data_IF_762735134855
#
_entry.id   IF_762735134855
#
_cell.length_a   1.000
_cell.length_b   1.000
_cell.length_c   1.000
_cell.angle_alpha   90.00
_cell.angle_beta   90.00
_cell.angle_gamma   90.00
#
_symmetry.space_group_name_H-M   'P 1'
#
loop_
_entity.id
_entity.type
_entity.pdbx_description
1 polymer ?
#
# COMPACT_ATOMS: atom_id res chain seq x y z
N UNK A 1 5.10 10.36 19.49
CA UNK A 1 6.66 11.04 18.98
C UNK A 1 7.18 12.05 19.92
N UNK A 2 8.28 12.33 20.03
CA UNK A 2 8.84 13.39 20.49
C UNK A 2 10.41 13.82 20.70
N UNK A 3 10.50 14.40 20.78
CA UNK A 3 11.88 15.18 20.29
C UNK A 3 12.94 14.32 21.91
N UNK A 4 14.24 14.11 21.81
CA UNK A 4 15.18 13.90 22.54
C UNK A 4 14.90 14.96 23.85
N UNK A 5 15.55 14.17 25.16
CA UNK A 5 15.79 15.27 25.56
C UNK A 5 16.61 15.99 25.93
N UNK A 6 16.55 17.60 26.17
CA UNK A 6 17.31 18.67 25.81
C UNK A 6 18.60 18.47 26.37
N UNK A 7 18.81 17.69 27.40
CA UNK A 7 20.05 17.52 28.20
C UNK A 7 20.98 16.18 27.60
N UNK A 8 20.56 15.63 26.36
CA UNK A 8 21.44 14.20 25.60
C UNK A 8 22.14 15.23 25.12
N UNK A 9 23.52 14.34 25.20
CA UNK A 9 24.96 14.77 24.67
C UNK A 9 25.17 14.04 23.13
N UNK A 10 23.61 13.73 22.16
CA UNK A 10 23.38 13.46 20.86
C UNK A 10 23.87 14.51 20.17
N UNK A 11 24.25 13.80 18.91
CA UNK A 11 23.81 14.68 17.79
C UNK A 11 22.84 14.80 16.92
N UNK A 12 22.18 14.03 17.53
CA UNK A 12 20.96 13.54 16.78
C UNK A 12 19.70 14.39 17.25
N UNK A 13 19.55 15.55 17.64
CA UNK A 13 18.96 15.97 18.55
C UNK A 13 17.38 16.34 17.90
N UNK A 14 17.22 15.97 16.53
CA UNK A 14 15.77 16.56 15.72
C UNK A 14 15.23 15.07 15.25
N UNK A 15 15.97 13.44 15.75
CA UNK A 15 15.74 12.72 15.42
C UNK A 15 14.51 12.04 16.37
N UNK A 16 13.21 12.00 16.01
CA UNK A 16 12.32 11.96 16.52
C UNK A 16 12.12 9.96 17.96
N UNK A 17 12.01 10.41 18.94
CA UNK A 17 11.60 9.52 19.66
C UNK A 17 10.29 8.52 19.75
N UNK A 18 9.99 7.60 20.06
CA UNK A 18 8.54 7.03 20.63
C UNK A 18 8.24 7.18 21.88
N UNK A 19 7.91 8.31 22.24
CA UNK A 19 7.48 8.30 24.16
C UNK A 19 6.56 7.49 24.23
N UNK A 20 5.23 7.64 23.20
CA UNK A 20 4.25 6.34 23.72
C UNK A 20 3.41 5.76 22.65
N UNK A 21 2.98 4.72 22.59
CA UNK A 21 2.44 3.93 22.15
C UNK A 21 1.36 2.90 22.08
N UNK A 22 -0.22 3.58 22.34
CA UNK A 22 -0.90 2.48 22.89
C UNK A 22 -1.92 2.12 21.80
N UNK A 23 -2.75 0.66 22.26
CA UNK A 23 -3.27 -0.21 21.12
C UNK A 23 -4.55 0.11 22.35
N UNK A 24 -5.76 0.56 21.51
CA UNK A 24 -6.81 0.42 22.20
C UNK A 24 -8.37 0.02 20.82
N UNK A 25 -9.19 -0.41 21.80
CA UNK A 25 -10.31 -1.04 21.18
C UNK A 25 -11.47 -0.17 20.88
N UNK A 26 -12.23 0.08 19.92
CA UNK A 26 -13.09 0.93 19.60
C UNK A 26 -12.68 2.35 18.57
N UNK A 27 -13.34 2.83 18.21
CA UNK A 27 -13.24 4.64 17.40
C UNK A 27 -12.58 5.69 17.98
N UNK A 28 -12.77 6.15 19.30
CA UNK A 28 -12.30 6.84 19.82
C UNK A 28 -11.11 6.56 21.22
N UNK A 29 -9.74 7.26 21.15
CA UNK A 29 -9.57 6.58 22.55
C UNK A 29 -10.05 7.13 23.83
N UNK A 30 -9.99 5.97 24.72
CA UNK A 30 -10.00 6.25 26.73
C UNK A 30 -9.25 5.54 27.09
N UNK A 31 -9.10 6.03 28.33
CA UNK A 31 -8.49 5.08 29.05
C UNK A 31 -9.13 3.77 29.87
N UNK A 32 -10.13 3.48 29.44
CA UNK A 32 -10.89 2.01 30.00
C UNK A 32 -10.34 1.87 28.90
N UNK A 33 -10.69 2.07 27.59
CA UNK A 33 -10.22 0.74 26.33
C UNK A 33 -9.18 0.74 25.93
N UNK A 34 -8.09 0.91 26.31
CA UNK A 34 -6.42 0.84 26.46
C UNK A 34 -6.39 -0.62 26.58
N UNK A 35 -5.56 -1.57 25.70
CA UNK A 35 -4.96 -2.83 25.56
C UNK A 35 -3.62 -2.70 26.03
N UNK A 36 -3.03 -2.24 25.40
CA UNK A 36 -1.47 -2.27 25.49
C UNK A 36 -1.10 -0.17 25.48
N UNK A 37 -0.77 -0.50 26.68
CA UNK A 37 0.21 1.05 26.59
C UNK A 37 1.66 0.94 27.14
N UNK A 38 2.78 1.59 26.00
CA UNK A 38 3.60 1.79 26.30
C UNK A 38 4.36 3.03 26.63
N UNK A 39 5.07 3.29 27.55
CA UNK A 39 5.70 4.68 28.13
C UNK A 39 7.39 4.30 28.04
N UNK A 40 7.91 4.98 27.42
CA UNK A 40 9.10 5.29 27.18
C UNK A 40 9.84 3.62 26.68
N UNK A 41 10.45 2.81 27.65
CA UNK A 41 10.86 1.59 27.70
C UNK A 41 10.07 0.28 28.02
N UNK A 42 8.65 0.71 28.69
CA UNK A 42 7.96 0.08 29.63
C UNK A 42 6.97 -0.32 28.45
N UNK A 43 6.68 -1.85 28.43
CA UNK A 43 4.92 -2.02 27.50
C UNK A 43 4.46 -2.42 28.80
N UNK A 44 3.32 -2.93 28.92
CA UNK A 44 2.33 -3.08 29.75
C UNK A 44 0.56 -3.37 28.90
N UNK A 45 0.28 -4.64 28.89
CA UNK A 45 -0.91 -5.35 28.29
C UNK A 45 -1.96 -5.23 29.79
N UNK A 46 -3.25 -5.05 29.09
CA UNK A 46 -4.43 -5.19 30.14
C UNK A 46 -4.54 -6.68 30.35
N UNK A 47 -4.96 -7.13 31.44
CA UNK A 47 -4.89 -8.40 31.67
C UNK A 47 -6.53 -8.27 32.85
N UNK A 48 -7.39 -9.37 32.49
CA UNK A 48 -8.82 -9.57 33.67
C UNK A 48 -9.05 -8.35 35.13
N UNK A 49 -8.07 -8.53 35.89
CA UNK A 49 -7.43 -7.44 37.10
C UNK A 49 -6.73 -6.31 37.30
N UNK A 50 -6.38 -5.98 36.12
CA UNK A 50 -5.29 -4.71 35.55
C UNK A 50 -4.04 -4.50 34.54
N UNK A 51 -2.91 -4.44 34.63
CA UNK A 51 -1.87 -4.03 34.02
C UNK A 51 -0.90 -4.87 34.07
N UNK A 52 -0.04 -6.41 33.03
CA UNK A 52 0.75 -6.79 33.12
C UNK A 52 1.55 -6.39 32.41
N UNK A 53 3.01 -6.17 32.67
CA UNK A 53 4.40 -5.12 32.17
C UNK A 53 4.74 -6.75 31.32
N UNK A 54 4.65 -6.86 29.86
CA UNK A 54 5.59 -7.08 28.95
C UNK A 54 6.90 -7.01 28.60
N UNK A 55 7.68 -6.04 28.72
CA UNK A 55 9.18 -5.64 28.29
C UNK A 55 9.09 -4.36 29.23
N UNK A 56 10.13 -4.17 29.36
CA UNK A 56 10.39 -3.33 30.10
C UNK A 56 12.26 -2.42 29.52
N UNK A 57 12.71 -2.81 28.41
CA UNK A 57 13.52 -2.92 27.64
C UNK A 57 13.51 -2.21 26.31
N UNK A 58 12.54 -1.69 25.85
CA UNK A 58 12.51 -1.45 24.86
C UNK A 58 13.01 -0.06 24.44
N UNK A 59 13.57 0.32 23.36
CA UNK A 59 14.91 1.22 22.33
C UNK A 59 13.24 2.19 22.01
N UNK A 60 13.86 3.52 22.44
CA UNK A 60 13.54 4.75 21.74
C UNK A 60 13.31 4.94 20.57
N UNK A 61 13.45 4.03 19.71
CA UNK A 61 13.46 3.97 18.24
C UNK A 61 12.53 2.55 17.80
N UNK A 62 12.39 1.52 18.96
CA UNK A 62 11.82 0.81 17.84
C UNK A 62 10.46 1.04 18.50
N UNK A 63 9.24 0.65 17.58
CA UNK A 63 7.74 -0.22 17.77
C UNK A 63 7.93 -0.67 18.60
N UNK A 64 6.88 -1.13 19.56
CA UNK A 64 6.08 -1.85 20.22
C UNK A 64 5.57 -3.08 19.51
N UNK A 65 5.22 -3.03 18.24
CA UNK A 65 5.26 -3.62 16.97
C UNK A 65 6.48 -4.96 16.94
N UNK A 66 7.53 -4.25 16.91
CA UNK A 66 9.38 -5.04 16.75
C UNK A 66 9.32 -5.91 17.25
N UNK A 67 9.58 -5.37 19.09
CA UNK A 67 9.66 -6.49 20.20
C UNK A 67 8.63 -7.14 20.78
N UNK A 68 7.43 -6.55 21.20
CA UNK A 68 6.61 -7.41 21.46
C UNK A 68 5.88 -8.78 20.71
N UNK A 69 6.29 -9.90 21.53
CA UNK A 69 5.53 -10.79 20.35
C UNK A 69 4.32 -12.01 21.42
N UNK A 70 4.35 -11.48 22.31
CA UNK A 70 3.47 -12.45 23.28
C UNK A 70 1.98 -12.68 23.05
N UNK A 71 1.60 -13.52 22.57
CA UNK A 71 0.69 -14.55 22.05
C UNK A 71 -0.41 -14.68 22.85
N UNK A 72 -0.60 -14.37 24.28
CA UNK A 72 -1.39 -14.97 25.38
C UNK A 72 -2.06 -13.71 26.18
N UNK A 73 -1.01 -13.01 26.03
CA UNK A 73 -1.19 -11.92 27.24
C UNK A 73 -1.71 -10.53 26.14
N UNK A 74 -1.31 -10.13 24.96
CA UNK A 74 -1.47 -9.38 23.61
C UNK A 74 -1.76 -9.52 22.31
N UNK A 75 -2.46 -10.64 22.28
CA UNK A 75 -2.90 -10.86 20.68
C UNK A 75 -3.00 -9.56 19.86
N UNK A 76 -3.55 -8.64 20.57
CA UNK A 76 -3.89 -7.40 19.62
C UNK A 76 -2.60 -7.24 18.97
N UNK A 77 -1.99 -6.81 19.60
CA UNK A 77 -0.32 -6.29 18.98
C UNK A 77 -0.04 -7.11 17.91
N UNK A 78 -0.03 -8.55 18.25
CA UNK A 78 0.30 -9.66 17.09
C UNK A 78 -0.69 -9.30 15.78
N UNK A 79 -2.22 -9.65 15.87
CA UNK A 79 -2.90 -8.87 15.01
C UNK A 79 -2.67 -8.53 14.10
N UNK A 80 -2.66 -7.12 14.88
CA UNK A 80 -1.97 -5.50 14.11
C UNK A 80 -1.01 -5.38 13.44
N UNK A 81 0.26 -6.17 14.08
CA UNK A 81 1.53 -6.39 13.18
C UNK A 81 0.99 -7.10 12.00
N UNK A 82 0.38 -8.14 11.74
CA UNK A 82 0.38 -9.07 10.90
C UNK A 82 -1.00 -8.47 9.55
N UNK A 83 -1.62 -7.39 10.32
CA UNK A 83 -2.59 -6.66 9.48
C UNK A 83 -1.65 -5.60 8.93
N UNK A 84 -0.81 -4.67 9.52
CA UNK A 84 0.04 -3.50 9.18
C UNK A 84 0.98 -4.04 8.20
N UNK A 85 1.78 -5.46 8.40
CA UNK A 85 2.60 -5.95 7.31
C UNK A 85 2.14 -6.67 6.17
N UNK A 86 0.42 -6.50 6.11
CA UNK A 86 -0.15 -7.17 5.29
C UNK A 86 -0.34 -5.97 4.20
N UNK A 87 -0.43 -4.34 4.52
CA UNK A 87 -0.74 -3.54 3.64
C UNK A 87 0.33 -3.38 2.66
N UNK A 88 0.25 -2.94 1.43
CA UNK A 88 0.73 -2.46 0.42
C UNK A 88 0.76 -1.47 -0.18
N UNK A 89 2.16 -1.16 -0.34
CA UNK A 89 2.28 0.25 -0.58
C UNK A 89 3.28 0.40 -1.97
N UNK A 90 2.15 1.24 -3.22
CA UNK A 90 2.69 0.82 -4.46
C UNK A 90 3.15 2.48 -4.99
N UNK A 91 4.24 3.10 -4.26
CA UNK A 91 4.54 4.15 -4.73
C UNK A 91 5.46 4.79 -6.29
N UNK A 92 5.90 4.03 -6.49
CA UNK A 92 6.86 3.96 -7.83
C UNK A 92 7.16 2.76 -8.48
N UNK A 93 6.52 2.69 -9.43
CA UNK A 93 6.73 0.85 -9.75
C UNK A 93 8.26 1.65 -11.07
N UNK A 94 9.10 0.97 -10.71
CA UNK A 94 10.11 1.38 -11.93
C UNK A 94 9.56 0.74 -13.51
N UNK A 95 9.95 1.20 -14.78
CA UNK A 95 9.74 0.96 -15.96
C UNK A 95 10.58 1.48 -17.04
N UNK A 96 11.77 2.39 -16.13
CA UNK A 96 12.92 2.11 -17.17
C UNK A 96 13.67 0.99 -17.72
N UNK A 97 14.74 1.07 -18.79
CA UNK A 97 15.36 -0.37 -19.49
C UNK A 97 15.62 -1.42 -18.82
N UNK A 98 16.10 -1.00 -17.18
CA UNK A 98 16.89 -1.92 -16.67
C UNK A 98 15.63 -2.29 -15.55
N UNK A 99 14.31 -1.94 -15.75
CA UNK A 99 13.43 -2.21 -14.48
C UNK A 99 13.63 -4.04 -14.37
N UNK A 100 13.06 -4.37 -13.23
CA UNK A 100 12.89 -5.88 -13.09
C UNK A 100 11.80 -6.54 -13.73
N UNK A 101 10.92 -5.46 -13.55
CA UNK A 101 9.65 -6.00 -14.74
C UNK A 101 9.60 -6.45 -15.76
N UNK A 102 11.25 -5.77 -16.82
CA UNK A 102 11.03 -6.22 -17.97
C UNK A 102 12.13 -7.72 -18.31
N UNK A 103 12.37 -7.88 -17.21
CA UNK A 103 13.57 -9.05 -17.21
C UNK A 103 12.68 -10.54 -16.99
N UNK A 104 13.10 -11.80 -17.56
CA UNK A 104 12.71 -12.80 -17.56
C UNK A 104 12.66 -13.11 -15.81
N UNK A 105 11.65 -13.78 -15.68
CA UNK A 105 11.40 -14.12 -14.11
C UNK A 105 11.68 -15.33 -13.31
N UNK A 106 11.63 -15.75 -12.26
CA UNK A 106 11.68 -16.87 -11.85
C UNK A 106 9.99 -17.39 -11.34
N UNK A 107 9.54 -18.02 -12.13
CA UNK A 107 8.72 -18.87 -11.87
C UNK A 107 8.50 -19.44 -10.62
N UNK A 108 7.79 -18.59 -9.51
CA UNK A 108 7.40 -18.72 -8.10
C UNK A 108 5.75 -18.43 -8.39
N UNK A 109 4.88 -19.16 -7.69
CA UNK A 109 3.80 -18.39 -7.14
C UNK A 109 3.11 -17.09 -6.53
N UNK A 110 3.27 -16.43 -7.21
CA UNK A 110 3.56 -15.17 -6.81
C UNK A 110 1.81 -14.43 -5.98
N UNK A 111 1.20 -14.55 -4.85
CA UNK A 111 -0.25 -14.32 -4.97
C UNK A 111 -0.47 -12.60 -4.45
N UNK A 112 0.57 -12.13 -4.12
CA UNK A 112 0.89 -10.32 -4.06
C UNK A 112 1.69 -9.96 -4.38
N UNK A 113 1.98 -9.20 -5.48
CA UNK A 113 2.76 -8.36 -6.31
C UNK A 113 3.98 -7.95 -5.16
N UNK A 114 5.05 -7.81 -5.60
CA UNK A 114 6.18 -7.07 -4.90
C UNK A 114 6.47 -5.32 -4.83
N UNK A 115 6.61 -4.85 -4.07
CA UNK A 115 6.51 -3.22 -4.26
C UNK A 115 7.30 -2.62 -5.57
N UNK A 116 8.14 -3.37 -5.93
CA UNK A 116 8.87 -3.02 -7.27
C UNK A 116 8.68 -3.97 -8.53
N UNK A 117 7.83 -4.56 -8.68
CA UNK A 117 7.21 -5.13 -9.61
C UNK A 117 8.29 -6.27 -10.40
N UNK A 118 9.49 -6.87 -9.57
CA UNK A 118 10.32 -7.68 -9.97
C UNK A 118 9.65 -9.19 -10.58
N UNK A 119 8.48 -9.31 -9.49
CA UNK A 119 7.83 -10.63 -9.98
C UNK A 119 6.09 -10.27 -10.51
N UNK A 120 6.25 -9.65 -11.89
CA UNK A 120 5.23 -9.22 -12.72
C UNK A 120 4.50 -10.24 -13.46
N UNK A 121 5.23 -11.17 -14.11
CA UNK A 121 5.08 -12.01 -14.96
C UNK A 121 4.90 -13.62 -14.15
N UNK A 122 5.38 -13.97 -12.74
CA UNK A 122 4.92 -14.97 -11.67
C UNK A 122 3.32 -14.19 -10.82
N UNK A 123 3.28 -13.10 -10.74
CA UNK A 123 1.81 -12.14 -10.26
C UNK A 123 1.11 -12.25 -11.42
N UNK A 124 0.87 -12.32 -12.36
CA UNK A 124 0.17 -12.21 -13.88
C UNK A 124 -0.32 -13.90 -13.93
N UNK A 125 0.46 -14.78 -14.28
CA UNK A 125 0.46 -16.01 -13.98
C UNK A 125 -0.71 -16.57 -12.86
N UNK A 126 0.02 -16.16 -11.47
CA UNK A 126 -0.66 -16.63 -10.81
C UNK A 126 -2.06 -16.23 -10.17
N UNK A 127 -2.91 -14.78 -11.12
CA UNK A 127 -3.66 -14.04 -11.24
C UNK A 127 -4.63 -15.62 -11.83
N UNK A 128 -3.63 -15.79 -12.95
CA UNK A 128 -4.74 -16.77 -14.19
C UNK A 128 -4.65 -17.76 -13.81
N UNK A 129 -4.43 -18.70 -12.57
CA UNK A 129 -4.28 -20.15 -12.11
C UNK A 129 -5.09 -20.13 -11.05
N UNK A 130 -5.24 -19.34 -10.34
CA UNK A 130 -5.86 -19.16 -8.73
C UNK A 130 -6.74 -17.79 -8.56
N UNK A 131 -6.58 -16.95 -9.40
CA UNK A 131 -7.48 -15.55 -9.07
C UNK A 131 -8.71 -15.88 -10.13
N UNK A 132 -9.04 -14.34 -10.60
CA UNK A 132 -10.19 -14.33 -11.51
C UNK A 132 -9.27 -13.89 -12.84
N UNK A 133 -9.27 -14.82 -13.68
CA UNK A 133 -8.63 -14.91 -15.05
C UNK A 133 -9.17 -14.19 -16.20
N UNK A 134 -10.39 -14.17 -15.77
CA UNK A 134 -11.80 -13.03 -16.65
C UNK A 134 -11.67 -12.08 -16.34
N UNK A 135 -10.91 -11.37 -15.25
CA UNK A 135 -10.94 -10.12 -14.63
C UNK A 135 -9.87 -9.89 -15.04
N UNK A 136 -8.39 -10.69 -15.39
CA UNK A 136 -7.61 -10.05 -16.02
C UNK A 136 -7.46 -10.17 -17.27
N UNK A 137 -8.62 -10.99 -18.27
CA UNK A 137 -8.41 -10.83 -19.28
C UNK A 137 -9.50 -9.45 -19.71
N UNK A 138 -10.16 -9.09 -19.23
CA UNK A 138 -11.22 -7.62 -19.06
C UNK A 138 -10.56 -6.62 -19.25
N UNK A 139 -10.03 -6.61 -18.26
CA UNK A 139 -8.99 -5.71 -17.51
C UNK A 139 -8.06 -5.22 -19.06
N UNK A 140 -6.86 -6.25 -19.40
CA UNK A 140 -6.50 -6.15 -20.53
C UNK A 140 -7.55 -5.64 -21.65
N UNK A 141 -8.64 -6.18 -22.35
CA UNK A 141 -9.11 -5.91 -23.38
C UNK A 141 -9.55 -4.23 -23.02
N UNK A 142 -10.14 -3.99 -21.88
CA UNK A 142 -10.25 -2.85 -21.65
C UNK A 142 -9.43 -1.84 -21.67
N UNK A 143 -7.85 -1.85 -21.51
CA UNK A 143 -7.36 -0.89 -21.74
C UNK A 143 -6.63 -0.84 -23.00
N UNK A 144 -6.41 -2.28 -23.63
CA UNK A 144 -6.02 -2.27 -24.94
C UNK A 144 -6.68 -3.13 -25.65
N UNK A 145 -7.29 -2.40 -26.20
CA UNK A 145 -8.40 -3.29 -27.26
C UNK A 145 -8.09 -4.66 -28.43
N UNK A 146 -8.55 -5.53 -28.25
CA UNK A 146 -7.40 -6.42 -29.35
C UNK A 146 -6.25 -6.93 -28.90
N UNK A 147 -6.25 -6.57 -27.36
CA UNK A 147 -4.71 -7.38 -26.85
C UNK A 147 -5.07 -8.48 -26.01
N UNK A 148 -3.27 -9.19 -25.89
CA UNK A 148 -3.67 -10.60 -25.62
C UNK A 148 -2.30 -10.82 -24.62
N UNK A 149 -2.22 -10.64 -23.44
CA UNK A 149 -1.30 -11.74 -22.41
C UNK A 149 -1.58 -12.85 -22.42
N UNK A 150 0.27 -13.42 -22.93
CA UNK A 150 0.57 -14.55 -22.57
C UNK A 150 1.84 -14.86 -21.33
N UNK A 151 1.85 -15.70 -20.66
CA UNK A 151 3.19 -16.32 -19.96
C UNK A 151 4.02 -17.00 -20.52
N UNK A 152 5.32 -17.16 -21.10
CA UNK A 152 5.59 -18.26 -21.45
C UNK A 152 6.58 -19.02 -20.57
N UNK A 153 6.23 -20.27 -19.95
CA UNK A 153 7.18 -21.04 -18.71
C UNK A 153 8.45 -21.88 -20.33
N UNK A 154 9.42 -21.45 -19.21
CA UNK A 154 10.88 -21.78 -20.02
C UNK A 154 10.99 -23.17 -19.74
N UNK A 155 12.29 -23.42 -19.99
CA UNK A 155 12.68 -25.08 -19.60
C UNK A 155 13.40 -24.73 -18.68
N UNK A 156 14.14 -23.83 -17.74
CA UNK A 156 14.84 -23.29 -16.53
C UNK A 156 14.20 -23.27 -15.93
N UNK A 157 12.92 -23.18 -15.61
CA UNK A 157 11.38 -22.26 -14.81
C UNK A 157 11.47 -21.24 -14.85
N UNK A 158 11.99 -20.42 -15.58
CA UNK A 158 11.40 -18.99 -15.05
C UNK A 158 10.33 -18.73 -16.36
N UNK A 159 9.82 -17.26 -16.12
CA UNK A 159 8.21 -16.95 -17.06
C UNK A 159 9.00 -15.95 -17.59
N UNK A 160 8.51 -15.75 -18.99
CA UNK A 160 8.93 -14.47 -20.22
C UNK A 160 7.15 -14.54 -20.26
N UNK A 161 6.87 -13.06 -19.72
CA UNK A 161 6.15 -12.03 -20.50
C UNK A 161 5.90 -12.36 -21.76
N UNK A 162 4.79 -12.34 -22.60
CA UNK A 162 4.44 -11.97 -24.24
C UNK A 162 3.18 -10.94 -23.72
N UNK A 163 3.22 -10.17 -24.96
CA UNK A 163 2.27 -9.09 -25.05
C UNK A 163 1.75 -8.98 -26.65
N UNK A 164 0.71 -9.59 -27.12
CA UNK A 164 0.00 -9.56 -28.40
C UNK A 164 -0.90 -8.54 -27.99
N UNK A 165 -0.31 -7.77 -29.24
CA UNK A 165 -1.15 -6.22 -29.35
C UNK A 165 -1.20 -6.46 -30.92
N UNK A 166 -2.81 -6.02 -31.08
CA UNK A 166 -3.27 -5.70 -32.68
C UNK A 166 -2.43 -4.78 -33.30
N UNK A 167 -2.41 -5.65 -34.48
CA UNK A 167 -1.57 -5.06 -35.77
C UNK A 167 -0.34 -5.42 -35.46
N UNK A 168 0.15 -5.90 -34.65
CA UNK A 168 1.59 -6.61 -34.89
C UNK A 168 1.82 -8.27 -35.30
N UNK A 169 2.63 -8.65 -36.04
CA UNK A 169 2.53 -9.74 -36.11
C UNK A 169 3.78 -10.68 -35.23
N UNK A 170 3.85 -10.17 -34.65
CA UNK A 170 4.46 -11.24 -33.04
C UNK A 170 4.20 -10.40 -31.61
N UNK A 171 4.53 -11.32 -30.36
CA UNK A 171 4.26 -11.18 -29.28
C UNK A 171 5.76 -9.82 -29.44
N UNK A 172 5.30 -8.70 -28.45
CA UNK A 172 6.50 -8.20 -27.63
C UNK A 172 6.74 -9.14 -26.47
N UNK A 173 8.16 -9.14 -25.91
CA UNK A 173 8.55 -9.17 -24.78
C UNK A 173 8.25 -8.47 -23.57
N UNK A 174 8.15 -8.32 -22.41
CA UNK A 174 7.91 -7.27 -21.52
C UNK A 174 9.40 -6.02 -21.75
N UNK A 175 10.29 -6.97 -22.34
CA UNK A 175 12.03 -5.42 -22.80
C UNK A 175 11.38 -4.88 -23.80
N UNK A 176 10.13 -4.90 -24.37
CA UNK A 176 10.13 -4.04 -25.71
C UNK A 176 8.55 -3.29 -25.41
N UNK A 177 8.08 -3.24 -24.31
CA UNK A 177 6.89 -2.56 -24.07
C UNK A 177 7.23 -1.33 -23.73
N UNK A 178 5.95 -0.64 -23.94
CA UNK A 178 6.41 1.14 -23.73
C UNK A 178 6.49 1.23 -22.11
N UNK A 179 6.38 2.13 -21.24
CA UNK A 179 7.04 2.12 -20.09
C UNK A 179 4.78 2.73 -19.20
N UNK A 180 4.49 2.44 -20.18
CA UNK A 180 3.13 3.09 -19.86
C UNK A 180 2.38 1.79 -20.08
N UNK A 181 2.55 1.19 -20.73
CA UNK A 181 2.60 -0.61 -20.98
C UNK A 181 2.65 -1.55 -20.13
N UNK A 182 3.87 -1.08 -19.65
CA UNK A 182 4.71 -1.86 -18.49
C UNK A 182 3.84 -1.80 -17.28
N UNK A 183 3.65 -0.36 -17.12
CA UNK A 183 3.02 0.32 -15.80
C UNK A 183 1.81 -0.07 -15.65
N UNK A 184 0.72 -0.30 -16.63
CA UNK A 184 -0.52 -0.57 -16.42
C UNK A 184 -0.66 -2.15 -16.09
N UNK A 185 0.73 -3.13 -16.64
CA UNK A 185 0.54 -4.65 -16.51
C UNK A 185 0.56 -4.19 -14.79
N UNK A 186 1.84 -3.54 -14.26
CA UNK A 186 1.96 -3.89 -13.09
C UNK A 186 0.84 -3.34 -12.25
N UNK A 187 -0.22 -2.22 -12.38
CA UNK A 187 -1.80 -1.96 -11.54
C UNK A 187 -2.11 -2.90 -12.04
N UNK A 188 -2.54 -3.71 -13.18
CA UNK A 188 -3.29 -5.09 -13.03
C UNK A 188 -2.74 -6.15 -12.22
N UNK A 189 -2.15 -6.38 -11.75
CA UNK A 189 -0.83 -7.51 -11.17
C UNK A 189 -1.47 -6.96 -9.68
N UNK A 190 -0.96 -5.76 -9.29
CA UNK A 190 -1.47 -4.97 -7.61
C UNK A 190 -2.63 -5.54 -7.27
N UNK A 191 -3.71 -5.00 -8.18
CA UNK A 191 -5.05 -4.51 -8.39
C UNK A 191 -6.06 -5.95 -8.03
N UNK A 192 -5.61 -7.20 -8.63
CA UNK A 192 -6.25 -8.10 -9.18
C UNK A 192 -5.48 -9.41 -8.66
N UNK A 193 -5.03 -8.78 -7.90
CA UNK A 193 -4.37 -9.90 -6.73
C UNK A 193 -4.83 -10.73 -6.14
N UNK A 194 -4.58 -12.12 -5.86
CA UNK A 194 -5.86 -13.10 -5.52
C UNK A 194 -5.49 -13.02 -3.66
N UNK A 195 -4.89 -12.33 -3.36
CA UNK A 195 -4.79 -11.80 -1.69
C UNK A 195 -4.97 -10.73 -1.48
N UNK A 196 -6.16 -10.02 -1.74
CA UNK A 196 -6.48 -8.55 -1.37
C UNK A 196 -5.86 -8.15 -0.27
N UNK A 197 -5.00 -6.98 0.07
CA UNK A 197 -4.48 -6.42 1.22
C UNK A 197 -5.86 -6.01 1.90
N UNK A 198 -5.63 -5.60 3.19
CA UNK A 198 -6.59 -4.72 3.86
C UNK A 198 -6.87 -3.50 3.72
N UNK A 199 -5.35 -2.63 3.28
CA UNK A 199 -4.90 -1.51 3.27
C UNK A 199 -3.75 -1.97 1.21
N UNK A 200 -4.53 -0.99 0.33
CA UNK A 200 -3.49 -0.71 -0.37
C UNK A 200 -3.68 0.57 -0.74
N UNK A 201 -2.23 1.33 -1.10
CA UNK A 201 -2.10 2.79 -1.38
C UNK A 201 -1.38 2.62 -2.31
N UNK A 202 -2.14 3.49 -3.51
CA UNK A 202 -1.47 3.97 -5.25
C UNK A 202 -0.85 5.25 -4.72
N UNK A 203 0.52 5.35 -5.61
CA UNK A 203 0.77 7.02 -5.10
C UNK A 203 1.11 7.00 -6.70
N UNK A 204 0.29 8.13 -6.82
CA UNK A 204 0.27 8.37 -8.44
C UNK A 204 0.53 7.60 -9.61
N UNK A 205 -0.79 6.64 -9.86
CA UNK A 205 -0.73 5.31 -10.44
C UNK A 205 -0.78 6.05 -11.83
N UNK A 206 -1.27 7.22 -12.18
CA UNK A 206 -1.21 7.41 -13.63
C UNK A 206 -0.05 8.18 -14.12
N UNK A 207 1.06 7.81 -13.44
CA UNK A 207 2.25 8.51 -14.13
C UNK A 207 2.41 7.48 -14.83
N UNK A 208 3.22 8.35 -16.29
CA UNK A 208 3.19 7.30 -17.60
C UNK A 208 2.31 7.10 -18.29
N UNK A 209 1.25 6.79 -17.75
CA UNK A 209 0.18 6.64 -18.60
C UNK A 209 -0.32 7.23 -19.61
N UNK A 210 -0.67 6.95 -20.65
CA UNK A 210 -1.55 7.75 -21.72
C UNK A 210 -2.89 8.28 -21.03
N UNK A 211 -3.47 8.71 -21.15
CA UNK A 211 -4.79 9.75 -21.02
C UNK A 211 -5.84 9.10 -20.85
N UNK A 212 -5.71 8.31 -22.13
CA UNK A 212 -7.31 7.40 -22.71
C UNK A 212 -7.19 5.93 -21.33
N UNK A 213 -6.15 5.74 -20.92
CA UNK A 213 -6.05 4.24 -19.98
C UNK A 213 -6.67 4.89 -18.75
N UNK A 214 -7.03 6.34 -18.00
CA UNK A 214 -7.28 6.46 -17.18
C UNK A 214 -8.68 6.14 -16.43
N UNK A 215 -9.63 6.00 -17.50
CA UNK A 215 -11.08 5.49 -17.25
C UNK A 215 -10.83 3.78 -17.41
N UNK A 216 -9.78 3.08 -18.02
CA UNK A 216 -10.07 1.54 -17.43
C UNK A 216 -9.14 1.62 -15.88
N UNK A 217 -8.34 2.28 -16.11
CA UNK A 217 -7.63 1.99 -14.40
C UNK A 217 -8.56 2.87 -13.51
N UNK A 218 -9.39 3.89 -13.59
CA UNK A 218 -10.60 3.92 -12.67
C UNK A 218 -11.77 2.96 -11.95
N UNK A 219 -11.71 2.00 -13.02
CA UNK A 219 -13.11 0.79 -13.31
C UNK A 219 -11.87 -0.21 -12.53
N UNK A 220 -10.67 -0.03 -12.73
CA UNK A 220 -9.40 -1.54 -11.93
C UNK A 220 -9.36 -1.22 -10.78
N UNK A 221 -9.61 0.07 -10.27
CA UNK A 221 -9.95 0.33 -9.07
C UNK A 221 -10.89 0.15 -8.34
N UNK A 222 -11.96 1.00 -9.07
CA UNK A 222 -13.41 0.19 -8.07
C UNK A 222 -13.12 -1.07 -8.00
N UNK A 223 -13.19 -1.87 -9.07
CA UNK A 223 -12.98 -3.40 -8.34
C UNK A 223 -12.28 -3.99 -7.62
N UNK A 224 -11.18 -3.42 -7.21
CA UNK A 224 -10.56 -3.61 -6.32
C UNK A 224 -10.88 -3.22 -4.76
N UNK A 225 -11.36 -2.29 -4.89
CA UNK A 225 -12.03 -1.47 -3.65
C UNK A 225 -13.07 -2.25 -3.00
N UNK A 226 -13.79 -3.45 -3.81
CA UNK A 226 -14.35 -4.28 -3.31
C UNK A 226 -13.84 -5.55 -2.28
N UNK A 227 -12.55 -5.49 -1.99
CA UNK A 227 -11.86 -6.22 -1.59
C UNK A 227 -10.86 -5.93 -0.58
N UNK A 228 -10.35 -4.39 -1.11
CA UNK A 228 -9.52 -3.69 -0.36
C UNK A 228 -9.97 -2.27 0.36
N UNK A 229 -9.28 -1.72 1.05
CA UNK A 229 -9.30 -0.26 1.69
C UNK A 229 -8.53 0.47 0.65
N UNK A 230 -8.71 1.04 -0.25
CA UNK A 230 -7.93 1.71 -1.44
C UNK A 230 -7.46 3.37 -1.02
N UNK A 231 -6.54 3.60 -1.32
CA UNK A 231 -5.97 4.69 -1.15
C UNK A 231 -5.41 5.61 -1.89
N UNK A 232 -5.65 6.45 -2.62
CA UNK A 232 -5.21 7.03 -4.15
C UNK A 232 -4.89 7.76 -3.42
N UNK A 233 -3.57 8.47 -4.20
CA UNK A 233 -3.21 9.68 -4.15
C UNK A 233 -2.65 10.06 -5.67
N UNK A 234 -3.43 11.49 -6.30
CA UNK A 234 -3.50 11.80 -7.70
C UNK A 234 -3.32 13.16 -7.99
N UNK A 235 -3.34 13.28 -8.92
CA UNK A 235 -2.97 14.72 -9.55
C UNK A 235 -3.81 14.94 -10.83
N UNK A 236 -4.33 13.60 -11.13
CA UNK A 236 -4.48 13.54 -12.31
C UNK A 236 -6.41 14.01 -12.28
N UNK A 237 -6.68 15.03 -12.86
CA UNK A 237 -8.03 15.37 -12.57
C UNK A 237 -9.33 14.47 -13.28
N UNK A 238 -8.93 13.40 -14.36
CA UNK A 238 -9.85 12.68 -15.20
C UNK A 238 -9.88 11.31 -14.06
N UNK A 239 -8.88 11.31 -13.45
CA UNK A 239 -8.93 9.90 -13.09
C UNK A 239 -9.55 10.25 -11.44
N UNK A 240 -9.20 11.09 -10.95
CA UNK A 240 -10.27 11.92 -9.78
C UNK A 240 -11.59 11.80 -9.50
N UNK A 241 -12.10 12.60 -10.72
CA UNK A 241 -13.09 12.75 -11.52
C UNK A 241 -13.85 11.36 -11.93
N UNK A 242 -13.55 10.63 -12.14
CA UNK A 242 -14.04 8.92 -12.57
C UNK A 242 -14.36 8.27 -11.16
N UNK A 243 -13.00 8.48 -10.61
CA UNK A 243 -13.28 7.48 -9.03
C UNK A 243 -14.47 8.79 -8.13
N UNK A 244 -14.64 9.80 -8.09
CA UNK A 244 -15.46 10.65 -7.71
C UNK A 244 -17.53 10.29 -8.06
N UNK A 245 -17.01 9.61 -9.16
CA UNK A 245 -18.60 9.12 -9.74
C UNK A 245 -18.90 7.75 -8.95
N UNK A 246 -18.06 7.27 -8.28
CA UNK A 246 -18.43 5.94 -7.15
C UNK A 246 -18.72 6.55 -5.45
N UNK A 247 -20.18 5.77 -5.43
CA UNK A 247 -20.60 6.16 -4.26
C UNK A 247 -20.07 6.09 -3.04
N UNK A 248 -18.86 5.31 -2.68
CA UNK A 248 -17.93 4.60 -2.22
C UNK A 248 -16.59 5.30 -1.79
N UNK A 249 -16.39 6.36 -2.79
CA UNK A 249 -15.17 6.96 -3.46
C UNK A 249 -15.26 8.55 -2.53
N UNK A 250 -14.62 8.53 -1.10
CA UNK A 250 -14.00 9.66 -0.37
C UNK A 250 -13.29 10.30 -0.75
N UNK A 251 -13.22 11.84 -1.74
CA UNK A 251 -12.25 12.35 -2.25
C UNK A 251 -11.46 13.64 -1.06
N UNK A 252 -10.49 14.02 -0.84
CA UNK A 252 -9.61 14.73 0.22
C UNK A 252 -8.82 15.42 -0.59
N UNK A 253 -9.73 16.78 -0.93
CA UNK A 253 -8.85 17.76 -1.55
C UNK A 253 -7.86 18.76 -0.84
N UNK A 254 -6.47 18.74 -1.12
CA UNK A 254 -5.36 19.19 -0.74
C UNK A 254 -5.09 20.52 -1.18
N UNK A 255 -5.38 22.13 -0.73
CA UNK A 255 -4.96 23.01 -0.87
C UNK A 255 -3.41 24.03 -0.24
N UNK A 256 -2.41 24.47 -0.98
CA UNK A 256 -1.31 25.29 -0.20
C UNK A 256 -1.86 26.52 -0.36
N UNK A 257 -2.00 26.92 1.14
CA UNK A 257 -2.43 28.44 0.97
C UNK A 257 -0.82 28.55 2.02
N UNK A 258 -0.05 29.78 1.95
CA UNK A 258 0.90 31.18 2.85
C UNK A 258 1.86 29.92 2.97
N UNK A 259 2.22 28.65 2.22
CA UNK A 259 3.33 27.27 2.39
C UNK A 259 2.59 26.45 3.77
N UNK A 260 1.68 26.87 3.98
CA UNK A 260 0.76 25.42 4.84
C UNK A 260 -0.02 24.73 3.86
N UNK A 261 -0.14 23.18 3.94
CA UNK A 261 -1.35 22.65 3.11
C UNK A 261 -2.04 22.15 4.20
N UNK A 262 -3.38 22.32 3.68
CA UNK A 262 -4.95 22.60 3.91
C UNK A 262 -5.65 21.32 3.42
N UNK A 263 -6.77 20.89 3.97
CA UNK A 263 -7.94 20.48 3.39
C UNK A 263 -8.96 21.08 3.34
N UNK A 264 -9.42 20.89 2.18
CA UNK A 264 -10.52 21.90 1.32
C UNK A 264 -11.63 21.43 2.22
N UNK A 265 -12.36 22.13 2.79
CA UNK A 265 -14.23 21.95 3.23
C UNK A 265 -13.57 22.19 5.02
N UNK A 266 -12.53 21.47 5.24
CA UNK A 266 -11.92 21.73 7.08
C UNK A 266 -11.93 23.25 7.41
N UNK A 267 -12.68 23.25 8.26
CA UNK A 267 -12.84 24.68 9.05
C UNK A 267 -11.93 24.18 10.49
N UNK A 268 -11.97 25.50 11.06
CA UNK A 268 -11.14 25.30 12.52
C UNK A 268 -11.97 24.16 13.49
N UNK A 269 -13.07 24.19 13.29
CA UNK A 269 -13.85 23.49 14.15
C UNK A 269 -14.11 21.81 14.07
N UNK A 270 -13.39 21.34 12.53
CA UNK A 270 -13.58 20.09 11.93
C UNK A 270 -12.29 19.29 12.29
N UNK A 271 -10.96 19.99 12.87
CA UNK A 271 -10.08 19.64 13.04
C UNK A 271 -10.20 18.44 14.34
N UNK A 272 -9.67 17.07 14.06
CA UNK A 272 -9.56 15.90 15.18
C UNK A 272 -8.96 16.72 16.46
N UNK A 273 -9.31 16.32 17.90
CA UNK A 273 -9.39 16.74 19.05
C UNK A 273 -8.02 16.39 19.43
N UNK A 274 -7.23 15.99 18.39
CA UNK A 274 -5.71 15.66 18.84
C UNK A 274 -5.14 16.87 18.13
N UNK A 275 -4.22 16.83 19.90
CA UNK A 275 -3.62 18.46 19.45
C UNK A 275 -1.83 17.54 19.58
N UNK A 276 -1.00 17.95 18.82
CA UNK A 276 0.47 17.60 18.98
C UNK A 276 0.63 18.67 19.93
N UNK A 277 1.19 18.42 21.01
CA UNK A 277 1.61 19.30 22.15
C UNK A 277 2.64 19.84 21.64
N UNK A 278 2.56 21.07 21.77
CA UNK A 278 3.87 22.27 21.11
C UNK A 278 4.54 21.94 22.63
N UNK A 279 6.11 21.27 22.18
CA UNK A 279 6.68 21.30 23.43
C UNK A 279 7.39 22.81 23.50
N UNK A 280 7.13 23.25 24.09
CA UNK A 280 8.08 24.12 25.16
C UNK A 280 9.58 23.98 25.56
#
# INVERSE_FOLDING_TARGET
>A
LGLPRPDSTTAFNLDPEIKREIIWAGGAYCPAAALVDRRGPLVKARVDNGWLSLADHLNTFDSLFSQVADARTAPEVLALRERIRGWRFYDHFRTDREAPARQVQIGTRTPVLHHDGRDLAAALQTIREVGDSMALDAAIEDAFPGAKLNIEPLPDGRLKLEFHQYGLLRPLSAAELSDGTLRYLLLIAALLTPRPPSLMVLNEPENSLHPDLLPALARLIEQASQHSQLWVVSHANRLVAALNEHPDCHGVELTKELGETQVVGQGLLSTPNWHWSESH
#
